data_IF_850345171486
#
_entry.id   IF_850345171486
#
_cell.length_a   1.000
_cell.length_b   1.000
_cell.length_c   1.000
_cell.angle_alpha   90.00
_cell.angle_beta   90.00
_cell.angle_gamma   90.00
#
_symmetry.space_group_name_H-M   'P 1'
#
loop_
_entity.id
_entity.type
_entity.pdbx_description
1 polymer ?
#
# COMPACT_ATOMS: atom_id res chain seq x y z
N UNK A 1 13.24 19.15 19.91
CA UNK A 1 13.65 17.84 19.17
C UNK A 1 12.60 17.66 18.41
N UNK A 2 12.97 17.53 17.07
CA UNK A 2 12.58 17.07 15.83
C UNK A 2 12.65 15.73 16.30
N UNK A 3 11.31 14.82 16.80
CA UNK A 3 11.65 13.27 16.29
C UNK A 3 11.33 12.91 14.67
N UNK A 4 12.26 12.68 14.37
CA UNK A 4 12.90 11.96 12.83
C UNK A 4 11.37 10.85 12.99
N UNK A 5 10.55 11.02 12.01
CA UNK A 5 9.29 9.40 12.23
C UNK A 5 10.27 8.50 11.72
N UNK A 6 10.64 7.19 12.51
CA UNK A 6 11.27 5.87 11.50
C UNK A 6 9.95 5.19 11.61
N UNK A 7 10.24 5.68 10.00
CA UNK A 7 9.01 4.68 9.39
C UNK A 7 9.80 3.55 8.52
N UNK A 8 9.31 2.74 8.73
CA UNK A 8 10.29 1.11 7.97
C UNK A 8 9.03 0.69 7.23
N UNK A 9 8.91 0.17 5.91
CA UNK A 9 8.13 -0.95 4.93
C UNK A 9 8.79 -2.05 5.26
N UNK A 10 7.86 -2.99 5.95
CA UNK A 10 7.75 -4.17 6.11
C UNK A 10 7.10 -5.31 6.05
N UNK A 11 6.82 -5.70 4.71
CA UNK A 11 6.65 -7.59 4.63
C UNK A 11 7.69 -8.72 4.82
N UNK A 12 6.98 -9.39 5.58
CA UNK A 12 7.97 -10.67 5.88
C UNK A 12 8.74 -11.34 5.07
N UNK A 13 7.93 -11.05 3.91
CA UNK A 13 8.15 -11.57 2.43
C UNK A 13 7.80 -10.55 1.54
N UNK A 14 8.81 -10.62 0.51
CA UNK A 14 8.93 -9.37 -0.63
C UNK A 14 9.12 -9.93 -1.67
N UNK A 15 7.95 -9.76 -2.85
CA UNK A 15 7.23 -8.68 -2.64
C UNK A 15 5.69 -9.66 -1.58
N UNK A 16 5.37 -8.87 -0.88
CA UNK A 16 4.44 -9.67 0.28
C UNK A 16 3.13 -9.55 -0.22
N UNK A 17 2.15 -10.07 0.37
CA UNK A 17 0.81 -10.66 0.18
C UNK A 17 -0.27 -9.56 -0.27
N UNK A 18 0.46 -8.43 0.44
CA UNK A 18 -0.59 -7.17 -0.15
C UNK A 18 -0.41 -6.53 -0.94
N UNK A 19 0.91 -5.88 -1.42
CA UNK A 19 1.38 -5.11 -1.76
C UNK A 19 0.66 -5.21 -3.44
N UNK A 20 0.03 -4.85 -4.56
CA UNK A 20 -0.30 -4.45 -5.83
C UNK A 20 -1.59 -5.39 -5.59
N UNK A 21 -2.69 -5.35 -4.35
CA UNK A 21 -3.92 -5.55 -4.40
C UNK A 21 -4.44 -4.49 -4.13
N UNK A 22 -5.73 -4.63 -4.94
CA UNK A 22 -6.85 -3.63 -5.03
C UNK A 22 -7.94 -3.33 -3.41
N UNK A 23 -8.04 -2.13 -3.35
CA UNK A 23 -8.48 -1.80 -2.08
C UNK A 23 -9.91 -1.40 -2.22
N UNK A 24 -10.61 -1.98 -1.83
CA UNK A 24 -12.27 -1.68 -1.91
C UNK A 24 -12.93 -1.21 -0.57
N UNK A 25 -13.49 -0.17 -0.89
CA UNK A 25 -14.01 0.82 0.34
C UNK A 25 -15.71 -0.44 0.91
N UNK A 26 -16.54 0.16 2.17
CA UNK A 26 -17.44 -1.07 2.65
C UNK A 26 -18.18 -0.92 1.23
N UNK A 27 -18.62 0.29 0.10
CA UNK A 27 -19.63 0.24 -0.74
C UNK A 27 -18.75 -0.57 -2.19
N UNK A 28 -18.07 -1.15 -2.09
CA UNK A 28 -17.19 -2.08 -3.20
C UNK A 28 -16.45 -1.07 -4.50
N UNK A 29 -16.29 0.45 -4.18
CA UNK A 29 -15.51 1.58 -4.82
C UNK A 29 -13.78 1.04 -4.45
N UNK A 30 -13.78 0.82 -5.85
CA UNK A 30 -12.04 0.56 -5.86
C UNK A 30 -11.76 1.93 -5.57
N UNK A 31 -10.90 1.90 -4.47
CA UNK A 31 -10.35 3.26 -3.63
C UNK A 31 -8.77 3.74 -3.39
N UNK A 32 -8.34 2.64 -4.06
CA UNK A 32 -6.90 2.27 -4.03
C UNK A 32 -5.81 1.04 -4.43
N UNK A 33 -4.35 0.75 -4.83
CA UNK A 33 -4.21 -0.07 -5.22
C UNK A 33 -2.59 -0.23 -4.07
N UNK A 34 -2.74 -0.88 -2.76
CA UNK A 34 -1.23 -1.31 -1.88
C UNK A 34 -0.06 -1.29 -2.63
N UNK A 35 0.52 -0.27 -1.76
CA UNK A 35 1.73 0.10 -2.52
C UNK A 35 2.84 -0.45 -1.28
N UNK A 36 2.54 -0.50 -0.40
CA UNK A 36 3.60 -0.56 0.95
C UNK A 36 2.41 -0.33 2.24
N UNK A 37 2.87 -1.58 3.30
CA UNK A 37 2.96 -1.47 4.78
C UNK A 37 3.33 -0.15 5.34
N UNK A 38 3.18 0.21 6.19
CA UNK A 38 3.55 1.39 7.00
C UNK A 38 3.61 0.88 8.51
N UNK A 39 4.79 0.80 9.47
CA UNK A 39 4.89 0.79 10.76
C UNK A 39 5.37 1.47 11.52
N UNK A 40 4.95 2.82 11.86
CA UNK A 40 5.08 3.35 12.97
C UNK A 40 5.44 2.51 14.60
N UNK A 41 7.13 2.91 14.70
CA UNK A 41 7.53 1.84 15.98
C UNK A 41 7.18 2.62 17.20
N UNK A 42 6.98 3.99 17.40
CA UNK A 42 6.91 4.97 18.40
C UNK A 42 5.38 4.55 18.45
N UNK A 43 4.68 4.36 18.05
CA UNK A 43 3.22 4.30 18.27
C UNK A 43 2.48 3.07 17.92
N UNK A 44 3.82 2.04 17.81
CA UNK A 44 3.01 0.49 17.17
C UNK A 44 1.58 0.57 15.90
N UNK A 45 1.42 1.78 15.27
CA UNK A 45 0.52 1.84 14.36
C UNK A 45 1.06 1.34 13.40
N UNK A 46 -0.04 0.70 12.34
CA UNK A 46 0.14 0.04 11.39
C UNK A 46 -0.87 0.87 10.24
N UNK A 47 -0.18 1.25 9.03
CA UNK A 47 -1.05 1.67 7.75
C UNK A 47 -0.97 0.95 6.53
N UNK A 48 -1.85 1.01 5.92
CA UNK A 48 -1.47 0.64 4.67
C UNK A 48 -1.60 1.81 3.78
N UNK A 49 -0.59 2.28 2.59
CA UNK A 49 -0.29 3.07 1.90
C UNK A 49 -0.65 2.49 0.32
N UNK A 50 -1.89 3.67 -0.08
CA UNK A 50 -2.36 3.19 -0.82
C UNK A 50 -2.01 3.85 -2.28
N UNK A 51 -1.82 3.54 -3.75
CA UNK A 51 -1.75 4.68 -4.53
C UNK A 51 -3.23 4.97 -5.20
N UNK A 52 -3.88 5.93 -4.66
CA UNK A 52 -4.94 6.16 -5.31
C UNK A 52 -5.07 7.26 -6.82
N UNK A 53 -6.21 8.11 -7.15
CA UNK A 53 -6.16 8.82 -8.76
C UNK A 53 -5.20 10.07 -8.45
N UNK A 54 -5.81 10.23 -6.70
CA UNK A 54 -5.09 11.91 -6.51
C UNK A 54 -3.56 12.03 -6.11
N UNK A 55 -3.16 10.55 -5.16
CA UNK A 55 -1.82 10.23 -5.08
C UNK A 55 -1.92 9.15 -3.76
N UNK A 56 -0.87 9.62 -3.04
CA UNK A 56 -0.85 8.22 -1.92
C UNK A 56 -1.93 8.20 -0.87
N UNK A 57 -2.81 7.55 -0.49
CA UNK A 57 -3.38 7.50 0.42
C UNK A 57 -3.46 6.62 1.85
N UNK A 58 -3.08 6.96 3.14
CA UNK A 58 -2.85 6.29 4.24
C UNK A 58 -4.21 5.56 5.20
N UNK A 59 -4.03 4.98 5.11
CA UNK A 59 -4.92 3.86 6.18
C UNK A 59 -4.48 2.85 7.15
N UNK A 60 -5.40 3.70 8.02
CA UNK A 60 -5.54 2.80 9.34
C UNK A 60 -5.25 0.80 8.91
N UNK A 61 -4.65 0.26 9.26
CA UNK A 61 -4.75 -1.06 9.11
C UNK A 61 -6.06 -1.66 10.10
N UNK A 62 -6.03 -1.15 11.38
CA UNK A 62 -7.68 -1.02 12.50
C UNK A 62 -8.81 -0.73 11.13
N UNK A 63 -8.81 -0.06 9.86
CA UNK A 63 -10.08 0.04 9.16
C UNK A 63 -9.98 -0.75 8.34
N UNK A 64 -9.04 -2.38 7.95
CA UNK A 64 -9.43 -3.07 6.95
C UNK A 64 -10.57 -4.33 8.20
N UNK A 65 -11.63 -4.40 6.76
CA UNK A 65 -12.67 -5.85 7.64
C UNK A 65 -12.09 -7.27 7.00
N UNK A 66 -11.32 -7.20 5.77
CA UNK A 66 -11.17 -8.12 4.87
C UNK A 66 -10.30 -8.19 4.11
N UNK A 67 -9.06 -9.33 4.05
CA UNK A 67 -7.90 -9.83 3.11
C UNK A 67 -7.74 -10.97 2.53
N UNK A 68 -8.62 -11.02 1.24
CA UNK A 68 -8.79 -11.75 0.55
C UNK A 68 -8.13 -11.92 -1.01
N UNK A 69 -9.12 -11.94 -2.11
CA UNK A 69 -8.34 -11.21 -3.25
C UNK A 69 -7.93 -9.55 -3.48
N UNK A 70 -8.76 -9.08 -3.03
CA UNK A 70 -8.75 -7.82 -2.43
C UNK A 70 -8.61 -7.53 -0.84
N UNK A 71 -8.29 -6.24 -1.07
CA UNK A 71 -8.28 -5.49 0.66
C UNK A 71 -9.74 -5.00 1.03
N UNK A 72 -10.53 -5.37 1.65
CA UNK A 72 -11.79 -4.49 1.75
C UNK A 72 -12.01 -3.26 3.31
N UNK A 73 -12.07 -2.32 2.94
CA UNK A 73 -12.91 -1.70 4.23
C UNK A 73 -13.73 -1.47 4.75
N UNK A 74 -13.60 -1.72 6.20
CA UNK A 74 -15.20 -1.61 7.07
C UNK A 74 -15.63 -0.24 6.86
N UNK A 75 -15.32 1.14 6.09
CA UNK A 75 -16.01 2.46 5.76
C UNK A 75 -15.94 2.64 4.84
N UNK A 76 -17.06 3.23 3.97
CA UNK A 76 -17.12 3.61 2.89
C UNK A 76 -15.86 5.25 2.77
N UNK A 77 -15.29 4.95 2.15
CA UNK A 77 -14.42 6.58 2.38
C UNK A 77 -14.99 7.54 1.31
N UNK A 78 -15.31 8.80 1.35
CA UNK A 78 -15.64 10.05 0.97
C UNK A 78 -14.45 10.54 -0.10
N UNK A 79 -14.27 9.88 -1.46
CA UNK A 79 -12.67 10.58 -2.11
C UNK A 79 -13.14 10.10 -3.36
N UNK A 80 -12.38 10.21 -4.39
CA UNK A 80 -12.30 9.56 -6.04
C UNK A 80 -12.25 8.77 -5.92
N UNK A 81 -12.85 7.73 -6.76
CA UNK A 81 -12.42 6.39 -7.04
C UNK A 81 -12.12 6.18 -8.23
N UNK A 82 -10.86 5.22 -8.34
CA UNK A 82 -10.09 4.86 -9.45
C UNK A 82 -10.72 4.25 -10.95
N UNK A 83 -11.15 5.17 -11.49
CA UNK A 83 -11.56 4.75 -12.95
C UNK A 83 -11.45 3.16 -13.24
N UNK A 84 -11.76 2.65 -13.88
CA UNK A 84 -11.83 0.89 -15.00
C UNK A 84 -10.47 1.20 -16.37
N UNK A 85 -9.34 1.52 -15.78
CA UNK A 85 -8.06 1.11 -16.65
C UNK A 85 -7.00 2.38 -15.95
N UNK A 86 -6.79 3.08 -15.26
CA UNK A 86 -5.85 4.09 -14.30
C UNK A 86 -5.40 2.99 -13.20
N UNK A 87 -6.25 1.75 -12.90
CA UNK A 87 -6.26 0.84 -12.07
C UNK A 87 -4.55 0.20 -12.87
N UNK A 88 -4.45 -0.39 -13.80
CA UNK A 88 -3.46 -0.87 -15.18
C UNK A 88 -2.03 0.02 -14.84
N UNK A 89 -2.54 1.10 -14.90
CA UNK A 89 -1.33 2.10 -15.02
C UNK A 89 -0.69 2.26 -13.38
N UNK A 90 -1.71 2.38 -12.84
CA UNK A 90 -1.14 1.91 -11.09
C UNK A 90 -0.71 0.70 -10.91
N UNK A 91 -1.12 -0.37 -10.88
CA UNK A 91 -0.68 -1.46 -11.02
C UNK A 91 0.85 -1.27 -11.83
N UNK A 92 1.02 -1.13 -13.20
CA UNK A 92 2.36 -1.24 -13.69
C UNK A 92 3.51 0.03 -12.74
N UNK A 93 3.01 0.71 -12.02
CA UNK A 93 3.66 1.63 -11.41
C UNK A 93 4.38 1.11 -10.06
N UNK A 94 3.43 0.23 -9.05
CA UNK A 94 3.75 -0.14 -8.32
C UNK A 94 4.82 -1.40 -8.54
N UNK A 95 4.28 -2.45 -9.73
CA UNK A 95 5.20 -3.08 -10.20
C UNK A 95 6.46 -2.84 -10.48
N UNK A 96 7.00 -1.65 -11.16
CA UNK A 96 7.96 -1.15 -11.38
C UNK A 96 8.76 -0.54 -10.25
N UNK A 97 8.07 -0.11 -9.03
CA UNK A 97 8.70 0.07 -7.53
C UNK A 97 9.51 -0.87 -7.12
N UNK A 98 8.25 -2.16 -7.02
CA UNK A 98 9.20 -3.12 -6.51
C UNK A 98 10.02 -3.75 -7.46
N UNK A 99 10.10 -3.66 -8.45
CA UNK A 99 11.28 -3.93 -9.86
C UNK A 99 12.50 -3.60 -8.97
N UNK A 100 12.51 -2.20 -8.83
CA UNK A 100 13.64 -1.46 -8.49
C UNK A 100 14.09 -1.75 -6.98
N UNK A 101 13.47 -2.29 -6.44
CA UNK A 101 13.81 -2.23 -4.79
C UNK A 101 14.32 -3.72 -4.69
N UNK A 102 14.32 -5.02 -5.34
CA UNK A 102 14.62 -5.75 -5.53
C UNK A 102 16.17 -5.75 -6.28
N UNK A 103 16.43 -5.17 -7.41
CA UNK A 103 17.20 -5.09 -8.24
C UNK A 103 18.04 -3.91 -7.26
N UNK A 104 18.21 -3.17 -6.32
CA UNK A 104 19.20 -2.72 -5.43
C UNK A 104 19.02 -3.61 -4.48
N UNK A 105 18.65 -4.72 -3.88
CA UNK A 105 18.88 -5.11 -2.95
C UNK A 105 19.66 -6.71 -3.45
N UNK A 106 19.24 -7.07 -4.69
CA UNK A 106 20.80 -8.13 -5.50
C UNK A 106 22.16 -7.08 -5.41
N UNK A 107 22.16 -5.86 -5.93
CA UNK A 107 23.42 -5.40 -5.50
C UNK A 107 24.30 -4.72 -4.48
N UNK A 108 23.20 -5.03 -3.47
CA UNK A 108 23.26 -4.94 -2.12
C UNK A 108 24.20 -6.02 -1.60
N UNK A 109 23.42 -7.13 -1.73
CA UNK A 109 23.92 -8.44 -1.01
C UNK A 109 24.74 -9.30 -2.16
N UNK A 110 25.34 -8.70 -2.95
CA UNK A 110 26.31 -8.70 -4.21
C UNK A 110 27.79 -8.63 -3.96
N UNK A 111 28.07 -7.86 -2.85
CA UNK A 111 29.56 -7.26 -3.15
C UNK A 111 30.20 -7.61 -1.56
#
# INVERSE_FOLDING_TARGET
MNGQKEVIAIETTFPGTLVGREVQDARGECVGIVRSIEVDFSTMNTNLLLYGSEGTKEIPLKDVDHVGERVELKKTLLGEEIEQGDEKKIKRKVKKEIQSLLTVSSILMGG
#
